data_IF_188889048950
#
_entry.id   IF_188889048950
#
_cell.length_a   1.000
_cell.length_b   1.000
_cell.length_c   1.000
_cell.angle_alpha   90.00
_cell.angle_beta   90.00
_cell.angle_gamma   90.00
#
_symmetry.space_group_name_H-M   'P 1'
#
loop_
_entity.id
_entity.type
_entity.pdbx_description
1 polymer ?
#
# COMPACT_ATOMS: atom_id res chain seq x y z
N UNK A 1 0.48 9.51 -25.09
CA UNK A 1 1.03 7.91 -25.85
C UNK A 1 0.49 7.01 -25.12
N UNK A 2 -0.63 6.38 -26.63
CA UNK A 2 -1.26 4.98 -25.97
C UNK A 2 -0.73 3.85 -25.81
N UNK A 3 -0.69 2.95 -24.68
CA UNK A 3 -0.32 1.71 -24.65
C UNK A 3 -1.07 0.67 -25.31
N UNK A 4 -0.69 0.09 -26.11
CA UNK A 4 -1.34 -1.28 -26.80
C UNK A 4 -0.56 -2.31 -25.74
N UNK A 5 -1.60 -2.85 -24.87
CA UNK A 5 -1.40 -4.72 -24.26
C UNK A 5 -2.21 -5.32 -25.04
N UNK A 6 -1.28 -6.29 -25.55
CA UNK A 6 -1.81 -7.86 -26.48
C UNK A 6 -1.79 -9.01 -24.93
N UNK A 7 -2.58 -8.93 -24.72
CA UNK A 7 -3.14 -10.36 -23.91
C UNK A 7 -3.78 -11.30 -24.16
N UNK A 8 -2.21 -12.68 -23.92
CA UNK A 8 -3.08 -13.55 -24.84
C UNK A 8 -3.51 -14.97 -23.69
N UNK A 9 -4.93 -15.16 -23.39
CA UNK A 9 -5.56 -16.13 -22.88
C UNK A 9 -5.57 -17.39 -23.33
N UNK A 10 -4.91 -18.39 -22.20
CA UNK A 10 -5.45 -19.61 -22.91
C UNK A 10 -6.16 -19.74 -21.94
N UNK A 11 -7.48 -20.64 -23.06
CA UNK A 11 -8.37 -21.51 -21.71
C UNK A 11 -8.37 -22.76 -22.33
N UNK A 12 -8.23 -23.56 -21.27
CA UNK A 12 -7.85 -25.27 -21.66
C UNK A 12 -8.96 -25.71 -21.90
N UNK A 13 -10.04 -25.58 -22.05
CA UNK A 13 -11.48 -26.22 -22.69
C UNK A 13 -12.03 -26.14 -23.81
N UNK A 14 -11.21 -25.08 -24.27
CA UNK A 14 -11.78 -25.37 -25.94
C UNK A 14 -10.53 -25.07 -27.11
N UNK A 15 -9.99 -25.16 -27.94
CA UNK A 15 -8.93 -25.26 -28.78
C UNK A 15 -8.89 -23.62 -29.83
N UNK A 16 -9.43 -22.81 -29.00
CA UNK A 16 -9.58 -21.30 -29.66
C UNK A 16 -8.56 -20.25 -28.53
N UNK A 17 -7.74 -20.22 -28.89
CA UNK A 17 -7.10 -19.05 -28.30
C UNK A 17 -7.54 -17.92 -29.04
N UNK A 18 -8.15 -17.25 -27.79
CA UNK A 18 -8.44 -15.56 -27.92
C UNK A 18 -7.82 -14.52 -27.30
N UNK A 19 -7.10 -13.78 -28.20
CA UNK A 19 -6.53 -12.62 -27.65
C UNK A 19 -7.49 -11.50 -27.68
N UNK A 20 -7.14 -11.15 -26.13
CA UNK A 20 -7.84 -9.94 -25.99
C UNK A 20 -6.74 -7.91 -26.24
N UNK A 21 -7.33 -7.50 -26.45
CA UNK A 21 -6.96 -6.43 -26.81
C UNK A 21 -7.15 -5.11 -25.61
N UNK A 22 -5.97 -4.66 -25.11
CA UNK A 22 -6.53 -3.31 -23.79
C UNK A 22 -5.61 -1.99 -24.53
N UNK A 23 -6.43 -1.01 -23.95
CA UNK A 23 -5.59 0.38 -24.03
C UNK A 23 -5.54 1.15 -22.96
N UNK A 24 -4.44 1.81 -22.45
CA UNK A 24 -4.49 2.26 -21.05
C UNK A 24 -3.57 3.02 -21.24
N UNK A 25 -3.50 4.48 -20.24
CA UNK A 25 -2.73 5.41 -20.33
C UNK A 25 -1.54 4.70 -19.22
N UNK A 26 -2.10 4.17 -18.23
CA UNK A 26 -0.79 3.14 -16.71
C UNK A 26 -1.55 2.00 -17.03
N UNK A 27 -0.25 1.36 -17.44
CA UNK A 27 -0.33 0.09 -17.59
C UNK A 27 0.63 -0.05 -15.67
N UNK A 28 -0.57 -0.82 -14.31
CA UNK A 28 -0.01 -1.34 -12.99
C UNK A 28 -0.04 -2.74 -12.82
N UNK A 29 1.36 -3.29 -12.95
CA UNK A 29 1.93 -5.07 -12.82
C UNK A 29 1.63 -5.05 -11.29
N UNK A 30 0.67 -5.99 -10.40
CA UNK A 30 0.80 -6.21 -9.34
C UNK A 30 -0.23 -5.60 -8.64
N UNK A 31 -1.21 -6.24 -7.74
CA UNK A 31 -2.28 -5.72 -7.11
C UNK A 31 -2.23 -5.69 -5.46
N UNK A 32 -1.23 -5.59 -4.90
CA UNK A 32 -1.10 -5.30 -3.77
C UNK A 32 -1.18 -4.11 -3.48
N UNK A 33 -0.67 -3.38 -1.77
CA UNK A 33 -0.94 -2.09 -1.33
C UNK A 33 -0.33 -0.74 -2.44
N UNK A 34 1.09 -1.29 -2.95
CA UNK A 34 1.46 -0.28 -3.89
C UNK A 34 0.46 -0.01 -5.15
N UNK A 35 0.59 -1.29 -5.56
CA UNK A 35 -0.20 -1.30 -7.18
C UNK A 35 -1.39 -0.52 -6.83
N UNK A 36 -2.03 -1.00 -6.08
CA UNK A 36 -4.16 -0.70 -5.51
C UNK A 36 -3.73 1.19 -5.33
N UNK A 37 -3.12 1.55 -4.46
CA UNK A 37 -2.82 3.02 -4.53
C UNK A 37 -2.03 3.38 -5.70
N UNK A 38 -1.40 3.43 -6.24
CA UNK A 38 -0.55 3.85 -7.48
C UNK A 38 -1.90 4.19 -8.74
N UNK A 39 -2.76 2.57 -8.66
CA UNK A 39 -3.85 2.93 -9.88
C UNK A 39 -4.63 3.94 -9.23
N UNK A 40 -5.12 4.35 -7.51
CA UNK A 40 -5.73 4.96 -6.99
C UNK A 40 -5.79 6.41 -7.72
N UNK A 41 -4.08 6.82 -7.25
CA UNK A 41 -3.45 8.26 -7.86
C UNK A 41 -3.67 8.35 -9.13
N UNK A 42 -3.36 7.27 -10.33
CA UNK A 42 -3.41 7.63 -11.77
C UNK A 42 -4.62 7.91 -12.02
N UNK A 43 -6.03 6.97 -11.43
CA UNK A 43 -6.87 7.54 -11.84
C UNK A 43 -7.27 8.53 -11.45
N UNK A 44 -7.14 9.07 -10.19
CA UNK A 44 -7.70 10.31 -9.35
C UNK A 44 -7.12 11.29 -10.31
N UNK A 45 -6.18 11.31 -11.10
CA UNK A 45 -5.52 12.42 -12.25
C UNK A 45 -5.81 12.24 -13.27
N UNK A 46 -7.24 11.45 -13.93
CA UNK A 46 -7.52 11.57 -14.62
C UNK A 46 -6.91 10.37 -15.95
N UNK A 47 -6.17 9.61 -15.34
CA UNK A 47 -5.61 8.46 -16.60
C UNK A 47 -6.74 7.03 -17.01
N UNK A 48 -7.13 6.69 -17.90
CA UNK A 48 -7.18 5.19 -17.97
C UNK A 48 -6.36 4.41 -17.57
N UNK A 49 -6.84 3.80 -16.63
CA UNK A 49 -5.91 2.74 -15.49
C UNK A 49 -6.27 1.18 -16.22
N UNK A 50 -4.65 0.75 -16.30
CA UNK A 50 -5.54 -0.74 -16.24
C UNK A 50 -4.10 -1.80 -15.30
N UNK A 51 -4.61 -2.27 -14.36
CA UNK A 51 -4.37 -2.90 -13.33
C UNK A 51 -4.30 -4.62 -13.25
N UNK A 52 -2.92 -5.03 -13.28
CA UNK A 52 -2.84 -6.88 -13.80
C UNK A 52 -2.18 -7.26 -12.44
N UNK A 53 -3.31 -8.51 -12.10
CA UNK A 53 -2.88 -8.90 -10.82
C UNK A 53 -2.53 -10.64 -10.97
N UNK A 54 -1.27 -11.03 -10.49
CA UNK A 54 -0.92 -12.83 -10.76
C UNK A 54 -2.06 -13.68 -9.98
N UNK A 55 -2.94 -12.89 -8.89
CA UNK A 55 -3.79 -13.45 -7.48
C UNK A 55 -5.02 -12.47 -8.09
N UNK A 56 -6.13 -13.22 -7.54
CA UNK A 56 -7.36 -12.50 -7.23
C UNK A 56 -7.37 -11.29 -6.59
N UNK A 57 -8.13 -10.54 -6.43
CA UNK A 57 -8.06 -9.67 -6.22
C UNK A 57 -8.47 -9.33 -4.74
N UNK A 58 -7.65 -9.26 -4.02
CA UNK A 58 -7.59 -8.74 -2.35
C UNK A 58 -6.73 -10.39 -1.77
N UNK A 59 -5.73 -11.25 -2.69
CA UNK A 59 -5.18 -11.50 -2.06
C UNK A 59 -3.49 -11.81 -2.32
N UNK A 60 -3.03 -10.14 -2.57
CA UNK A 60 -1.59 -9.72 -2.49
C UNK A 60 -0.84 -10.24 -0.99
N UNK A 61 0.38 -10.45 -1.31
CA UNK A 61 1.08 -11.02 -0.61
C UNK A 61 1.26 -10.38 0.54
N UNK A 62 0.87 -8.58 0.77
CA UNK A 62 0.32 -7.92 1.66
C UNK A 62 -0.64 -8.15 2.66
N UNK A 63 -1.51 -8.97 2.16
CA UNK A 63 -2.31 -9.77 3.75
C UNK A 63 -1.64 -10.35 4.21
N UNK A 64 -0.30 -10.99 4.02
CA UNK A 64 0.27 -11.71 5.04
C UNK A 64 1.07 -10.99 6.22
N UNK A 65 1.14 -9.27 5.57
CA UNK A 65 1.84 -8.58 7.28
C UNK A 65 0.91 -8.36 8.12
N UNK A 66 1.20 -8.63 8.80
CA UNK A 66 0.76 -8.78 10.82
C UNK A 66 1.38 -8.06 11.62
N UNK A 67 2.84 -7.25 11.37
CA UNK A 67 3.57 -6.44 12.38
C UNK A 67 2.96 -4.92 12.45
N UNK A 68 2.21 -4.88 11.46
CA UNK A 68 1.81 -3.01 11.54
C UNK A 68 2.32 -2.53 10.40
N UNK A 69 2.01 -0.99 10.15
CA UNK A 69 3.00 0.15 9.60
C UNK A 69 3.53 0.77 10.26
N UNK A 70 4.42 1.31 10.27
CA UNK A 70 5.11 2.58 11.03
C UNK A 70 5.20 3.70 10.66
N UNK A 71 4.51 4.89 11.15
CA UNK A 71 4.58 5.89 10.72
C UNK A 71 5.05 7.18 12.20
N UNK A 72 5.73 8.20 12.34
CA UNK A 72 5.95 9.14 12.97
C UNK A 72 4.92 10.07 13.33
N UNK A 73 3.91 9.57 13.93
CA UNK A 73 2.96 10.31 14.21
C UNK A 73 2.89 11.12 15.57
N UNK A 74 3.75 10.66 16.71
CA UNK A 74 4.04 11.55 17.38
C UNK A 74 2.64 11.41 18.60
N UNK A 75 2.06 10.33 18.41
CA UNK A 75 0.90 9.99 19.40
C UNK A 75 0.80 9.28 20.72
N UNK A 76 1.79 8.45 20.77
CA UNK A 76 2.27 7.63 22.01
C UNK A 76 3.71 8.29 22.40
N UNK A 77 4.37 9.39 21.51
CA UNK A 77 5.70 9.50 21.88
C UNK A 77 5.84 10.59 21.08
N UNK A 78 5.66 11.93 21.69
CA UNK A 78 5.25 13.01 20.92
C UNK A 78 6.77 13.59 20.84
N UNK A 79 8.03 13.08 21.22
CA UNK A 79 9.56 13.56 20.79
C UNK A 79 10.01 12.10 19.20
N UNK A 80 9.20 11.72 19.12
CA UNK A 80 9.23 11.08 17.61
C UNK A 80 9.07 12.23 16.34
N UNK A 81 9.98 11.41 15.14
CA UNK A 81 9.79 12.48 14.06
C UNK A 81 10.45 11.50 12.80
N UNK A 82 10.02 12.49 11.79
CA UNK A 82 10.21 11.66 10.68
C UNK A 82 11.95 11.17 10.39
N UNK A 83 12.96 11.77 11.17
CA UNK A 83 14.46 12.14 11.09
C UNK A 83 14.58 10.78 12.07
N UNK A 84 14.24 10.32 13.27
CA UNK A 84 14.47 9.53 13.99
C UNK A 84 14.15 8.39 13.84
N UNK A 85 12.85 8.22 12.96
CA UNK A 85 12.60 7.33 11.95
C UNK A 85 13.05 7.14 11.13
N UNK A 86 14.02 7.56 10.05
CA UNK A 86 15.15 7.60 9.27
C UNK A 86 16.37 6.96 9.80
N UNK A 87 16.84 7.20 10.78
CA UNK A 87 17.87 7.37 11.58
C UNK A 87 17.88 5.52 11.97
N UNK A 88 16.59 5.17 12.33
CA UNK A 88 16.78 3.69 12.99
C UNK A 88 16.11 2.83 11.94
N UNK A 89 15.88 3.84 10.77
CA UNK A 89 15.89 2.28 9.64
C UNK A 89 16.86 2.36 8.54
N UNK A 90 17.73 3.54 8.48
CA UNK A 90 18.85 3.14 8.20
C UNK A 90 20.39 2.44 9.08
N UNK A 91 20.00 2.60 10.30
CA UNK A 91 20.89 1.98 10.94
C UNK A 91 20.25 0.37 10.95
N UNK A 92 19.24 -0.09 11.63
CA UNK A 92 18.85 -1.66 11.19
C UNK A 92 19.18 -2.11 9.90
N UNK A 93 19.03 -1.27 8.76
CA UNK A 93 19.69 -1.23 7.31
C UNK A 93 21.07 -1.59 7.42
N UNK A 94 21.55 -1.41 8.24
CA UNK A 94 23.05 -1.51 8.37
C UNK A 94 23.91 -0.32 7.02
N UNK A 95 23.35 0.37 6.81
CA UNK A 95 23.47 2.03 6.12
C UNK A 95 23.74 1.13 5.16
N UNK A 96 23.14 0.22 4.14
CA UNK A 96 22.91 -0.45 3.13
C UNK A 96 21.83 -0.06 1.93
N UNK A 97 20.68 0.97 3.09
CA UNK A 97 19.77 1.38 2.28
C UNK A 97 19.96 2.72 1.25
N UNK A 98 18.74 3.23 0.21
CA UNK A 98 19.14 4.45 -0.30
C UNK A 98 18.54 5.33 0.75
N UNK A 99 19.61 6.43 0.77
CA UNK A 99 19.08 7.78 2.07
C UNK A 99 18.10 8.20 1.79
N UNK A 100 18.00 8.43 0.12
CA UNK A 100 16.49 9.81 -0.50
C UNK A 100 15.38 8.84 -0.29
N UNK A 101 15.68 7.24 -0.28
CA UNK A 101 14.69 6.42 -0.25
C UNK A 101 13.57 6.47 0.86
N UNK A 102 14.47 5.99 2.05
CA UNK A 102 14.38 6.15 3.13
C UNK A 102 13.72 7.67 3.74
N UNK A 103 14.69 8.95 3.44
CA UNK A 103 13.78 10.02 3.84
C UNK A 103 12.69 10.17 3.12
N UNK A 104 12.50 9.89 2.08
CA UNK A 104 11.02 9.82 1.41
C UNK A 104 9.76 8.90 2.22
N UNK A 105 10.62 8.13 2.29
CA UNK A 105 9.25 6.83 3.45
C UNK A 105 9.37 7.27 4.62
N UNK A 106 10.23 7.89 5.20
CA UNK A 106 9.97 8.35 6.83
C UNK A 106 8.79 9.48 6.70
N UNK A 107 9.11 10.59 5.72
CA UNK A 107 8.24 11.70 5.63
C UNK A 107 6.85 11.95 5.10
N UNK A 108 6.94 10.52 4.37
CA UNK A 108 5.86 10.41 3.36
C UNK A 108 4.63 9.65 4.79
N UNK A 109 5.13 8.38 5.52
CA UNK A 109 4.43 7.53 6.08
C UNK A 109 3.53 8.23 6.69
N UNK A 110 3.48 9.66 7.46
CA UNK A 110 2.36 9.80 8.91
C UNK A 110 1.26 10.23 7.59
N UNK A 111 1.60 10.98 6.22
CA UNK A 111 0.25 11.30 5.16
C UNK A 111 -0.36 9.89 5.09
N UNK A 112 0.64 8.78 4.65
CA UNK A 112 -0.11 7.54 4.11
C UNK A 112 -0.53 7.11 4.80
N UNK A 113 -0.45 6.48 6.08
CA UNK A 113 -1.26 6.35 7.96
C UNK A 113 -2.80 7.51 7.71
N UNK A 114 -2.08 8.26 7.53
CA UNK A 114 -3.50 9.38 7.32
C UNK A 114 -4.85 9.12 6.36
N UNK A 115 -4.08 9.02 5.26
CA UNK A 115 -4.74 8.51 4.39
C UNK A 115 -6.15 7.31 4.39
N UNK A 116 -5.18 6.48 4.50
CA UNK A 116 -5.64 5.13 5.46
C UNK A 116 -6.97 4.70 6.12
N UNK A 117 -6.61 6.21 7.13
CA UNK A 117 -7.05 6.14 8.44
C UNK A 117 -8.84 6.90 7.58
N UNK A 118 -8.56 8.20 6.99
CA UNK A 118 -9.83 8.80 6.15
C UNK A 118 -10.35 8.02 5.30
N UNK A 119 -9.85 6.81 4.98
CA UNK A 119 -10.38 5.70 3.99
C UNK A 119 -10.91 4.59 4.83
N UNK A 120 -11.47 4.76 6.39
CA UNK A 120 -12.16 3.73 7.01
C UNK A 120 -11.11 2.82 7.89
N UNK A 121 -9.89 2.90 7.71
CA UNK A 121 -8.79 2.07 8.09
C UNK A 121 -9.52 1.97 9.74
N UNK A 122 -9.30 0.56 10.35
CA UNK A 122 -10.18 0.08 11.51
C UNK A 122 -8.52 -0.10 12.74
N UNK A 123 -7.59 1.10 12.63
CA UNK A 123 -6.24 0.97 13.42
C UNK A 123 -6.74 1.00 15.17
N UNK A 124 -5.77 0.30 15.42
CA UNK A 124 -6.39 0.86 17.24
C UNK A 124 -5.86 2.10 17.65
N UNK A 125 -6.92 2.23 18.70
CA UNK A 125 -6.99 3.67 19.43
C UNK A 125 -7.11 3.55 20.54
N UNK A 126 -6.71 4.68 20.87
CA UNK A 126 -6.66 4.67 22.70
C UNK A 126 -8.42 5.25 23.05
N UNK A 127 -8.72 5.28 24.20
CA UNK A 127 -9.65 5.44 24.75
C UNK A 127 -10.58 7.43 24.42
N UNK A 128 -9.36 7.59 23.92
CA UNK A 128 -9.38 9.20 23.74
C UNK A 128 -9.21 9.74 21.80
N UNK A 129 -9.47 8.24 21.25
CA UNK A 129 -9.94 8.18 19.85
C UNK A 129 -8.00 8.76 19.22
N UNK A 130 -7.29 9.28 20.11
CA UNK A 130 -5.64 9.18 19.09
C UNK A 130 -5.23 7.39 18.60
N UNK A 131 -4.80 7.39 17.66
CA UNK A 131 -4.06 6.15 17.04
C UNK A 131 -3.08 5.62 17.87
N UNK A 132 -3.02 4.46 18.55
CA UNK A 132 -2.43 3.70 19.45
C UNK A 132 -1.29 3.46 18.78
N UNK A 133 0.46 3.68 18.87
CA UNK A 133 1.63 3.27 18.50
C UNK A 133 2.36 2.21 19.46
N UNK A 134 2.53 1.09 18.66
CA UNK A 134 3.45 0.09 19.54
C UNK A 134 4.80 0.35 19.29
N UNK A 135 5.86 -0.49 19.98
CA UNK A 135 7.23 -1.36 19.57
C UNK A 135 7.35 -2.48 17.79
N UNK A 136 8.17 -2.02 17.52
CA UNK A 136 8.05 -3.26 16.63
C UNK A 136 9.76 -3.40 15.90
N UNK A 137 10.64 -4.26 16.04
CA UNK A 137 11.74 -4.67 15.76
C UNK A 137 12.69 -3.23 16.89
N UNK A 138 13.18 -2.88 16.10
CA UNK A 138 14.76 -1.91 16.94
C UNK A 138 14.12 0.03 16.94
N UNK A 139 13.11 0.01 17.03
CA UNK A 139 12.67 1.64 17.08
C UNK A 139 12.76 2.17 18.74
N UNK A 140 13.68 3.21 18.20
CA UNK A 140 13.92 4.10 19.31
C UNK A 140 12.17 4.54 19.97
N UNK A 141 11.45 4.87 19.15
CA UNK A 141 9.65 5.29 19.89
C UNK A 141 8.92 4.00 19.41
N UNK A 142 7.65 4.21 19.62
CA UNK A 142 6.51 3.49 19.50
C UNK A 142 6.10 4.26 18.36
N UNK A 143 5.58 3.63 17.08
CA UNK A 143 5.46 4.31 15.56
C UNK A 143 4.97 3.63 14.88
N UNK A 144 4.50 2.08 15.37
CA UNK A 144 3.86 1.26 14.69
C UNK A 144 2.44 0.95 15.03
N UNK A 145 1.73 1.85 13.98
CA UNK A 145 0.07 1.75 13.86
C UNK A 145 -0.27 0.08 13.41
N UNK A 146 -1.06 -0.53 13.83
CA UNK A 146 -1.67 -1.54 13.90
C UNK A 146 -3.23 -1.85 13.49
N UNK A 147 -3.83 -3.08 13.15
CA UNK A 147 -5.07 -3.66 13.51
C UNK A 147 -5.10 -5.23 13.87
N UNK A 148 -4.84 -5.71 15.23
CA UNK A 148 -4.28 -7.04 15.60
C UNK A 148 -3.02 -7.69 15.10
N UNK A 149 -3.87 -8.48 15.00
CA UNK A 149 -2.78 -9.40 13.45
C UNK A 149 -3.14 -9.33 12.47
N UNK A 150 -4.03 -8.48 11.71
CA UNK A 150 -4.77 -8.76 10.27
C UNK A 150 -4.14 -6.84 9.53
N UNK A 151 -2.98 -6.27 10.01
CA UNK A 151 -2.66 -4.87 9.60
C UNK A 151 -2.73 -5.11 7.70
N UNK A 152 -2.32 -6.07 7.46
CA UNK A 152 -1.75 -6.17 6.26
C UNK A 152 -3.08 -6.43 5.57
N UNK A 153 -4.32 -7.02 5.96
CA UNK A 153 -5.81 -7.55 5.38
C UNK A 153 -6.17 -6.01 5.78
N UNK A 154 -6.35 -5.55 6.36
CA UNK A 154 -6.93 -4.25 6.70
C UNK A 154 -6.51 -2.98 5.74
N UNK A 155 -5.06 -3.12 5.53
CA UNK A 155 -4.63 -1.90 4.25
C UNK A 155 -5.39 -2.28 3.00
N UNK A 156 -5.41 -4.16 2.74
CA UNK A 156 -5.92 -4.24 1.61
C UNK A 156 -7.45 -4.06 1.07
N UNK A 157 -7.82 -4.29 2.41
CA UNK A 157 -9.46 -4.03 2.44
C UNK A 157 -10.11 -2.85 1.55
N UNK A 158 -9.29 -1.54 2.58
CA UNK A 158 -9.47 -0.36 2.77
C UNK A 158 -8.91 0.23 1.23
N UNK A 159 -8.22 -0.29 0.64
CA UNK A 159 -7.19 0.07 -0.71
C UNK A 159 -8.65 -0.32 -1.44
N UNK A 160 -8.86 -1.54 -2.07
CA UNK A 160 -9.78 -2.53 -1.90
C UNK A 160 -11.23 -1.72 -2.55
N UNK A 161 -11.66 -1.11 -1.20
CA UNK A 161 -12.98 -0.10 -0.99
C UNK A 161 -12.70 0.85 -1.77
N UNK A 162 -11.37 1.44 -2.03
CA UNK A 162 -11.45 2.93 -2.57
C UNK A 162 -11.20 2.52 -4.38
N UNK A 163 -10.51 1.92 -4.74
CA UNK A 163 -10.55 1.30 -6.28
C UNK A 163 -12.09 0.45 -7.11
N UNK A 164 -12.67 0.05 -6.07
CA UNK A 164 -14.21 -0.32 -6.80
C UNK A 164 -15.32 0.48 -7.20
N UNK A 165 -15.54 1.88 -6.14
CA UNK A 165 -16.30 3.03 -6.97
C UNK A 165 -15.64 3.29 -8.39
N UNK A 166 -14.19 3.90 -8.35
CA UNK A 166 -13.85 4.25 -9.25
C UNK A 166 -13.64 3.28 -10.47
N UNK A 167 -14.38 1.93 -10.21
CA UNK A 167 -14.05 1.37 -11.91
C UNK A 167 -12.88 0.84 -12.46
N UNK A 168 -12.02 1.24 -11.37
CA UNK A 168 -10.74 0.83 -12.18
C UNK A 168 -10.26 -0.67 -13.17
N UNK A 169 -9.88 -0.58 -14.54
CA UNK A 169 -10.06 -1.72 -14.90
C UNK A 169 -8.70 -2.93 -14.36
N UNK A 170 -9.44 -4.23 -14.19
CA UNK A 170 -8.35 -5.12 -13.35
C UNK A 170 -8.07 -6.54 -14.34
N UNK A 171 -7.21 -6.93 -14.07
CA UNK A 171 -7.25 -8.48 -14.77
C UNK A 171 -6.41 -9.32 -14.19
#
# INVERSE_FOLDING_TARGET
MDFNILLITTTTTTNTNSVSMYSCDVLIIGGGSAGLRAAIEAHDNGANVLLISKNRKGDPHTVLARGGINAALGTMDPEDSWMIHATDTLREGEFLADYQRVELLCKSAPDAVNELVNWGARFHREKDGRLTQRFFGAHTYRRTVFYEDWTGQEIVRVLIEQVEPRKINSI
#
